data_IF_880833195865
#
_entry.id   IF_880833195865
#
_cell.length_a   1.000
_cell.length_b   1.000
_cell.length_c   1.000
_cell.angle_alpha   90.00
_cell.angle_beta   90.00
_cell.angle_gamma   90.00
#
_symmetry.space_group_name_H-M   'P 1'
#
loop_
_entity.id
_entity.type
_entity.pdbx_description
1 polymer ?
#
# COMPACT_ATOMS: atom_id res chain seq x y z
N UNK A 1 -64.38 -36.86 -29.30
CA UNK A 1 -63.10 -37.29 -28.75
C UNK A 1 -61.64 -36.91 -29.41
N UNK A 2 -61.73 -35.57 -30.02
CA UNK A 2 -60.37 -35.47 -30.65
C UNK A 2 -60.01 -33.64 -30.47
N UNK A 3 -59.74 -33.54 -29.20
CA UNK A 3 -59.57 -31.96 -29.04
C UNK A 3 -58.89 -32.43 -27.37
N UNK A 4 -58.19 -33.35 -27.15
CA UNK A 4 -57.66 -33.34 -25.78
C UNK A 4 -56.34 -33.40 -25.83
N UNK A 5 -55.73 -33.51 -27.02
CA UNK A 5 -54.26 -34.08 -27.06
C UNK A 5 -53.04 -33.33 -27.79
N UNK A 6 -54.23 -31.98 -28.69
CA UNK A 6 -53.57 -31.05 -28.75
C UNK A 6 -52.97 -29.50 -27.46
N UNK A 7 -53.84 -29.88 -26.09
CA UNK A 7 -53.12 -28.70 -25.17
C UNK A 7 -52.49 -29.41 -24.20
N UNK A 8 -51.98 -30.82 -24.18
CA UNK A 8 -50.75 -31.71 -23.38
C UNK A 8 -49.24 -31.44 -24.12
N UNK A 9 -49.13 -31.08 -25.63
CA UNK A 9 -48.27 -30.77 -26.20
C UNK A 9 -47.28 -29.64 -26.26
N UNK A 10 -48.07 -28.98 -25.86
CA UNK A 10 -48.07 -27.17 -25.27
C UNK A 10 -47.56 -26.88 -24.30
N UNK A 11 -47.95 -27.71 -23.27
CA UNK A 11 -47.56 -27.16 -22.01
C UNK A 11 -45.87 -28.32 -21.62
N UNK A 12 -46.03 -29.33 -21.97
CA UNK A 12 -44.23 -30.02 -22.05
C UNK A 12 -43.51 -29.05 -23.07
N UNK A 13 -43.40 -28.19 -24.36
CA UNK A 13 -42.88 -27.52 -24.81
C UNK A 13 -42.02 -25.95 -23.89
N UNK A 14 -43.06 -25.38 -22.82
CA UNK A 14 -42.89 -24.45 -22.34
C UNK A 14 -41.75 -24.83 -20.80
N UNK A 15 -41.89 -25.94 -20.35
CA UNK A 15 -41.34 -26.96 -19.72
C UNK A 15 -39.49 -26.99 -19.77
N UNK A 16 -39.06 -27.11 -21.09
CA UNK A 16 -38.06 -26.98 -21.47
C UNK A 16 -37.20 -25.58 -21.77
N UNK A 17 -37.41 -24.99 -21.30
CA UNK A 17 -37.01 -23.55 -21.76
C UNK A 17 -36.44 -23.40 -20.34
N UNK A 18 -36.02 -24.08 -19.22
CA UNK A 18 -35.77 -23.27 -18.25
C UNK A 18 -34.06 -22.98 -18.68
N UNK A 19 -34.16 -21.99 -19.04
CA UNK A 19 -32.64 -21.45 -19.87
C UNK A 19 -31.76 -21.89 -18.76
N UNK A 20 -30.16 -22.31 -18.81
CA UNK A 20 -29.52 -22.41 -18.29
C UNK A 20 -28.92 -20.98 -18.19
N UNK A 21 -29.31 -19.77 -17.28
CA UNK A 21 -28.83 -18.12 -17.23
C UNK A 21 -27.23 -18.81 -16.87
N UNK A 22 -26.50 -18.99 -17.75
CA UNK A 22 -24.89 -18.66 -17.64
C UNK A 22 -25.14 -17.33 -16.50
N UNK A 23 -24.58 -18.10 -15.36
CA UNK A 23 -24.42 -16.95 -15.03
C UNK A 23 -22.53 -16.50 -15.55
N UNK A 24 -22.54 -15.08 -15.93
CA UNK A 24 -21.51 -14.77 -16.29
C UNK A 24 -20.67 -14.91 -15.67
N UNK A 25 -19.44 -15.88 -16.08
CA UNK A 25 -18.13 -16.02 -14.71
C UNK A 25 -17.64 -14.17 -14.76
N UNK A 26 -17.99 -13.94 -13.23
CA UNK A 26 -16.80 -12.66 -13.18
C UNK A 26 -15.62 -12.71 -13.30
N UNK A 27 -15.14 -11.36 -14.06
CA UNK A 27 -15.90 -10.52 -14.64
C UNK A 27 -16.27 -10.71 -16.02
N UNK A 28 -17.09 -9.91 -16.29
CA UNK A 28 -18.15 -9.47 -17.63
C UNK A 28 -18.24 -8.44 -18.42
N UNK A 29 -17.42 -7.36 -17.24
CA UNK A 29 -16.87 -5.99 -17.65
C UNK A 29 -16.09 -5.45 -17.07
N UNK A 30 -15.58 -4.20 -17.65
CA UNK A 30 -14.51 -3.31 -17.41
C UNK A 30 -14.21 -3.36 -15.64
N UNK A 31 -13.21 -3.82 -14.93
CA UNK A 31 -12.96 -3.56 -13.59
C UNK A 31 -12.52 -2.17 -13.21
N UNK A 32 -12.85 -1.29 -12.79
CA UNK A 32 -11.95 0.29 -12.08
C UNK A 32 -11.00 -0.17 -10.26
N UNK A 33 -10.03 0.29 -10.76
CA UNK A 33 -9.12 0.36 -9.89
C UNK A 33 -8.95 1.68 -8.99
N UNK A 34 -8.97 1.74 -8.22
CA UNK A 34 -8.84 3.26 -7.69
C UNK A 34 -7.70 3.75 -7.25
N UNK A 35 -6.95 4.92 -7.63
CA UNK A 35 -5.36 4.51 -6.66
C UNK A 35 -5.32 6.11 -5.82
N UNK A 36 -5.17 5.76 -4.82
CA UNK A 36 -5.61 7.07 -3.91
C UNK A 36 -4.38 8.45 -3.62
N UNK A 37 -3.57 7.95 -5.01
CA UNK A 37 -2.41 8.81 -5.40
C UNK A 37 -2.09 9.17 -6.32
N UNK A 38 -1.18 10.25 -6.71
CA UNK A 38 -1.10 10.77 -7.86
C UNK A 38 -0.89 9.63 -8.93
N UNK A 39 -1.03 10.30 -10.19
CA UNK A 39 -0.98 9.15 -11.36
C UNK A 39 0.46 9.21 -11.81
N UNK A 40 1.49 8.39 -11.71
CA UNK A 40 2.95 8.13 -12.36
C UNK A 40 3.78 8.04 -10.86
N UNK A 41 3.39 7.93 -9.58
CA UNK A 41 3.65 7.40 -8.49
C UNK A 41 4.05 6.24 -8.10
N UNK A 42 4.93 5.81 -7.30
CA UNK A 42 5.19 4.85 -6.90
C UNK A 42 4.37 3.64 -7.22
N UNK A 43 3.18 4.14 -6.18
CA UNK A 43 1.85 3.13 -6.21
C UNK A 43 1.01 2.87 -7.34
N UNK A 44 1.02 3.66 -7.89
CA UNK A 44 0.04 3.65 -9.58
C UNK A 44 0.68 2.73 -10.35
N UNK A 45 2.42 3.29 -10.56
CA UNK A 45 3.25 2.61 -11.23
C UNK A 45 3.13 0.52 -10.76
N UNK A 46 3.06 0.49 -9.32
CA UNK A 46 2.96 -0.71 -8.75
C UNK A 46 1.49 -1.54 -9.44
N UNK A 47 0.77 -0.35 -8.90
CA UNK A 47 -0.56 -1.17 -9.19
C UNK A 47 -0.97 -1.48 -10.77
N UNK A 48 -0.04 -0.78 -11.82
CA UNK A 48 -0.52 -0.70 -13.41
C UNK A 48 0.67 -2.41 -13.91
N UNK A 49 1.48 -2.46 -12.79
CA UNK A 49 2.31 -3.83 -12.93
C UNK A 49 1.68 -5.02 -12.89
N UNK A 50 0.65 -5.03 -11.95
CA UNK A 50 -0.57 -6.23 -11.40
C UNK A 50 -1.32 -5.79 -12.06
N UNK A 51 -2.33 -4.88 -12.28
CA UNK A 51 -3.37 -4.85 -13.33
C UNK A 51 -3.21 -5.56 -14.76
N UNK A 52 -1.83 -5.06 -15.32
CA UNK A 52 -2.04 -5.34 -16.70
C UNK A 52 -2.02 -6.64 -17.00
N UNK A 53 -1.61 -7.38 -15.79
CA UNK A 53 -1.12 -9.02 -16.03
C UNK A 53 -2.70 -9.97 -15.23
N UNK A 54 -3.70 -8.99 -14.34
CA UNK A 54 -4.85 -9.03 -14.05
C UNK A 54 -5.60 -8.91 -14.90
N UNK A 55 -5.86 -8.13 -16.02
CA UNK A 55 -6.46 -7.99 -17.31
C UNK A 55 -6.26 -9.09 -18.28
N UNK A 56 -4.71 -9.60 -18.41
CA UNK A 56 -4.77 -10.62 -19.43
C UNK A 56 -5.23 -12.02 -18.58
N UNK A 57 -4.83 -12.07 -18.05
CA UNK A 57 -5.91 -13.33 -16.51
C UNK A 57 -7.04 -13.59 -16.47
N UNK A 58 -7.71 -12.33 -16.72
CA UNK A 58 -9.49 -12.43 -16.26
C UNK A 58 -9.86 -11.70 -17.49
N UNK A 59 -9.58 -11.55 -18.51
CA UNK A 59 -9.79 -10.90 -19.97
C UNK A 59 -10.93 -10.14 -20.42
N UNK A 60 -10.75 -9.01 -18.97
CA UNK A 60 -11.37 -8.12 -18.70
C UNK A 60 -10.57 -6.39 -18.32
N UNK A 61 -10.71 -5.76 -18.92
CA UNK A 61 -9.95 -4.53 -18.97
C UNK A 61 -10.15 -4.54 -17.25
N UNK A 62 -8.47 -3.87 -16.77
CA UNK A 62 -9.04 -3.22 -15.05
C UNK A 62 -8.24 -1.95 -15.31
N UNK A 63 -9.15 -1.15 -14.97
CA UNK A 63 -8.83 0.73 -15.44
C UNK A 63 -8.71 1.29 -14.04
N UNK A 64 -7.01 1.40 -13.99
CA UNK A 64 -6.24 2.28 -12.93
C UNK A 64 -6.82 3.83 -13.10
N UNK A 65 -7.55 4.66 -11.99
CA UNK A 65 -8.39 5.76 -11.95
C UNK A 65 -7.47 6.39 -10.75
N UNK A 66 -6.63 7.24 -10.56
CA UNK A 66 -5.98 8.05 -9.68
C UNK A 66 -7.24 9.08 -9.10
N UNK A 67 -7.37 9.37 -7.84
CA UNK A 67 -8.13 9.71 -7.07
C UNK A 67 -7.34 10.28 -5.81
N UNK A 68 -6.20 10.82 -6.26
CA UNK A 68 -5.65 11.94 -4.99
C UNK A 68 -6.07 12.88 -4.10
N UNK A 69 -5.89 12.55 -2.31
CA UNK A 69 -6.11 13.53 -1.77
C UNK A 69 -6.65 13.60 -0.56
N UNK A 70 -6.37 14.47 0.56
CA UNK A 70 -6.67 14.18 2.08
C UNK A 70 -6.52 13.03 2.70
N UNK A 71 -5.45 13.05 2.20
CA UNK A 71 -4.66 11.74 3.02
C UNK A 71 -4.64 9.98 2.25
N UNK A 72 -5.54 10.20 0.99
CA UNK A 72 -6.21 8.59 0.79
C UNK A 72 -7.73 8.99 1.03
N UNK A 73 -7.94 9.67 1.67
CA UNK A 73 -9.89 9.69 2.17
C UNK A 73 -10.51 9.64 1.12
N UNK A 74 -10.53 10.68 0.08
CA UNK A 74 -11.05 10.99 -0.75
C UNK A 74 -11.42 9.26 -1.66
N UNK A 75 -10.63 8.94 -1.92
CA UNK A 75 -10.80 7.63 -2.48
C UNK A 75 -11.35 6.49 -1.88
N UNK A 76 -10.68 6.43 -0.69
CA UNK A 76 -11.54 5.63 0.41
C UNK A 76 -12.85 5.86 0.29
N UNK A 77 -13.25 7.00 0.87
CA UNK A 77 -14.76 7.63 0.65
C UNK A 77 -15.57 6.82 -0.60
N UNK A 78 -15.24 7.49 -1.39
CA UNK A 78 -15.77 6.99 -3.03
C UNK A 78 -15.59 5.65 -3.29
N UNK A 79 -14.95 5.03 -2.62
CA UNK A 79 -15.10 3.07 -3.17
C UNK A 79 -16.22 2.58 -2.16
N UNK A 80 -16.07 3.29 -0.50
CA UNK A 80 -16.82 2.84 0.05
C UNK A 80 -18.41 2.89 0.02
N UNK A 81 -18.86 3.87 -0.85
CA UNK A 81 -19.98 3.98 -1.67
C UNK A 81 -20.40 3.68 -2.58
N UNK A 82 -19.37 2.58 -3.25
CA UNK A 82 -19.82 2.29 -4.70
C UNK A 82 -20.34 0.55 -4.57
N UNK A 83 -21.21 -0.29 -5.25
CA UNK A 83 -21.55 -1.24 -5.73
C UNK A 83 -20.67 -2.61 -4.99
N UNK A 84 -21.03 -3.05 -4.10
CA UNK A 84 -20.53 -4.37 -3.38
C UNK A 84 -20.46 -5.69 -4.56
N UNK A 85 -20.19 -5.29 -6.00
CA UNK A 85 -20.46 -6.34 -6.89
C UNK A 85 -18.92 -6.76 -7.35
N UNK A 86 -17.70 -6.57 -6.73
CA UNK A 86 -16.51 -6.64 -7.52
C UNK A 86 -16.04 -5.65 -8.59
N UNK A 87 -16.73 -4.79 -9.11
CA UNK A 87 -15.72 -4.04 -10.45
C UNK A 87 -15.46 -2.48 -9.71
N UNK A 88 -15.14 -2.27 -8.73
CA UNK A 88 -14.43 -1.42 -7.97
C UNK A 88 -13.67 -1.95 -6.80
N UNK A 89 -12.44 -1.86 -7.04
CA UNK A 89 -11.40 -2.04 -6.34
C UNK A 89 -10.95 -0.79 -5.88
N UNK A 90 -10.23 -1.20 -4.26
CA UNK A 90 -9.56 0.38 -3.70
C UNK A 90 -8.27 -0.23 -3.19
N UNK A 91 -7.02 0.35 -3.81
CA UNK A 91 -5.75 0.25 -3.84
C UNK A 91 -5.98 0.89 -2.06
N UNK A 92 -5.17 -0.10 -1.59
CA UNK A 92 -4.88 0.36 0.14
C UNK A 92 -3.42 0.17 0.64
N UNK A 93 -3.11 1.03 1.15
CA UNK A 93 -1.90 0.73 1.86
C UNK A 93 -2.20 1.11 3.83
N UNK A 94 -0.90 1.57 4.49
CA UNK A 94 -0.98 1.77 6.15
C UNK A 94 -2.22 2.89 6.25
N UNK A 95 -2.49 3.71 5.21
CA UNK A 95 -3.48 4.53 5.48
C UNK A 95 -5.27 4.15 5.68
N UNK A 96 -5.32 3.05 5.44
CA UNK A 96 -6.67 2.33 6.11
C UNK A 96 -6.59 2.09 7.66
N UNK A 97 -5.55 1.81 7.86
CA UNK A 97 -5.31 1.72 9.19
C UNK A 97 -4.90 2.55 9.91
N UNK A 98 -3.94 3.29 9.79
CA UNK A 98 -3.51 5.18 10.43
C UNK A 98 -4.37 6.31 10.22
N UNK A 99 -5.14 5.93 9.31
CA UNK A 99 -6.45 7.42 9.36
C UNK A 99 -7.42 7.61 10.20
N UNK A 100 -8.12 6.12 10.17
CA UNK A 100 -9.46 5.97 11.59
C UNK A 100 -8.30 6.13 12.89
N UNK A 101 -7.22 5.87 13.20
CA UNK A 101 -6.54 6.19 14.53
C UNK A 101 -6.01 7.17 14.56
N UNK A 102 -5.53 8.19 13.58
CA UNK A 102 -4.80 9.99 13.90
C UNK A 102 -6.65 10.70 13.41
N UNK A 103 -7.42 10.19 12.60
CA UNK A 103 -8.23 11.80 12.49
C UNK A 103 -9.80 11.15 12.95
N UNK A 104 -10.47 11.79 13.33
CA UNK A 104 -11.77 12.27 13.41
C UNK A 104 -12.33 12.91 12.30
N UNK A 105 -13.91 12.21 12.01
CA UNK A 105 -14.95 13.01 11.16
C UNK A 105 -14.48 12.05 9.72
N UNK A 106 -13.85 10.98 9.57
CA UNK A 106 -13.93 10.16 8.51
C UNK A 106 -15.23 10.08 8.07
N UNK A 107 -15.28 9.89 6.80
CA UNK A 107 -16.63 9.30 6.15
C UNK A 107 -17.08 8.35 5.45
N UNK A 108 -15.57 7.47 5.67
CA UNK A 108 -15.81 5.70 5.84
C UNK A 108 -15.04 5.14 7.00
N UNK A 109 -15.17 4.38 7.19
CA UNK A 109 -14.40 3.01 8.12
C UNK A 109 -14.17 1.90 7.37
N UNK A 110 -12.61 0.88 8.43
CA UNK A 110 -12.50 -0.09 7.74
C UNK A 110 -13.16 -1.03 7.68
N UNK A 111 -14.52 -1.05 8.31
CA UNK A 111 -15.53 -2.22 8.27
C UNK A 111 -16.16 -2.07 6.62
N UNK A 112 -16.19 -0.81 6.23
CA UNK A 112 -16.54 -0.38 5.07
C UNK A 112 -15.76 -1.45 3.82
N UNK A 113 -14.52 -1.88 3.94
CA UNK A 113 -14.13 -3.09 2.89
C UNK A 113 -13.64 -4.66 3.50
N UNK A 114 -13.44 -5.11 2.50
CA UNK A 114 -12.92 -6.52 2.43
C UNK A 114 -11.72 -6.69 2.23
N UNK A 115 -10.74 -7.11 2.76
CA UNK A 115 -9.39 -7.53 2.13
C UNK A 115 -9.15 -8.33 0.74
N UNK A 116 -8.76 -8.39 -0.60
CA UNK A 116 -8.71 -8.96 -1.04
C UNK A 116 -7.54 -9.66 -1.55
N UNK A 117 -6.21 -8.78 -1.61
CA UNK A 117 -5.12 -9.71 -1.26
C UNK A 117 -4.07 -8.44 -1.05
N UNK A 118 -2.30 -8.57 -0.30
CA UNK A 118 -1.52 -7.17 -1.04
C UNK A 118 -0.40 -8.34 -1.42
N UNK A 119 -0.21 -7.18 -2.99
CA UNK A 119 0.81 -7.13 -4.01
C UNK A 119 2.26 -7.30 -3.76
N UNK A 120 1.86 -6.00 -3.33
CA UNK A 120 3.60 -5.54 -3.06
C UNK A 120 3.75 -4.73 -1.40
N UNK A 121 5.37 -5.07 -1.16
CA UNK A 121 5.74 -4.10 -0.46
C UNK A 121 6.88 -3.03 -0.79
N UNK A 122 6.96 -2.31 -0.47
CA UNK A 122 7.66 -1.00 -0.50
C UNK A 122 8.99 -0.49 0.73
N UNK A 123 10.13 -0.83 0.81
CA UNK A 123 10.80 -0.52 2.25
C UNK A 123 10.85 1.12 1.70
N UNK A 124 11.61 1.80 3.41
CA UNK A 124 12.07 2.91 3.22
C UNK A 124 13.71 2.87 3.40
N UNK A 125 14.17 4.50 3.36
CA UNK A 125 15.49 4.64 3.81
C UNK A 125 15.49 5.55 4.37
N UNK A 126 16.35 5.33 5.61
CA UNK A 126 16.76 6.51 6.69
C UNK A 126 17.97 7.11 5.64
N UNK A 127 17.75 8.49 4.88
CA UNK A 127 18.56 9.28 5.08
C UNK A 127 18.93 10.79 5.35
N UNK A 128 20.69 10.61 5.02
CA UNK A 128 20.96 11.97 5.45
C UNK A 128 22.02 12.58 4.44
N UNK A 129 22.09 13.59 4.38
CA UNK A 129 23.16 14.78 3.48
C UNK A 129 24.58 13.89 3.59
N UNK A 130 25.11 14.12 2.14
CA UNK A 130 26.76 13.47 2.07
C UNK A 130 27.14 14.09 3.08
N UNK A 131 27.69 15.27 3.21
CA UNK A 131 28.22 16.57 4.56
C UNK A 131 27.76 15.51 6.03
N UNK A 132 26.81 15.34 5.99
CA UNK A 132 26.69 14.60 7.73
C UNK A 132 27.41 14.09 7.91
N UNK A 133 27.72 13.89 9.42
CA UNK A 133 28.69 13.27 10.13
C UNK A 133 28.33 12.32 10.80
N UNK A 134 27.25 11.70 10.33
CA UNK A 134 26.18 10.78 10.91
C UNK A 134 26.81 9.94 10.01
N UNK A 135 27.48 8.23 10.14
CA UNK A 135 27.54 7.02 8.91
C UNK A 135 26.65 5.81 9.13
N UNK A 136 26.10 6.07 10.70
CA UNK A 136 25.21 4.81 10.98
C UNK A 136 23.40 5.53 11.51
N UNK A 137 22.69 4.89 11.83
CA UNK A 137 21.74 5.31 12.35
C UNK A 137 22.16 5.43 13.99
N UNK A 138 23.11 4.94 14.72
CA UNK A 138 23.63 4.98 16.02
C UNK A 138 24.49 6.71 16.10
N UNK A 139 24.75 7.08 15.12
CA UNK A 139 25.93 8.38 15.01
C UNK A 139 24.92 9.74 14.78
N UNK A 140 23.46 9.15 13.60
CA UNK A 140 22.72 10.34 13.89
C UNK A 140 22.03 10.51 15.12
N UNK A 141 21.45 9.39 15.39
CA UNK A 141 20.79 9.55 17.49
C UNK A 141 22.06 10.53 18.16
N UNK A 142 23.41 9.76 18.07
CA UNK A 142 24.24 10.76 19.52
C UNK A 142 23.95 12.04 18.57
N UNK A 143 23.94 12.29 17.49
CA UNK A 143 23.53 13.68 16.80
C UNK A 143 22.53 14.59 17.46
N UNK A 144 21.29 13.46 16.75
CA UNK A 144 20.52 14.15 17.33
C UNK A 144 19.98 14.77 18.79
N UNK A 145 20.57 13.99 20.00
CA UNK A 145 20.53 13.65 21.29
C UNK A 145 21.36 15.09 21.54
N UNK A 146 22.48 15.18 20.82
CA UNK A 146 23.41 16.18 21.13
C UNK A 146 22.75 17.50 20.91
N UNK A 147 22.15 17.68 19.82
CA UNK A 147 20.91 19.02 18.89
C UNK A 147 19.88 18.59 19.42
N UNK A 148 18.56 18.83 20.17
CA UNK A 148 17.26 18.36 20.37
C UNK A 148 16.92 19.80 19.31
N UNK A 149 15.80 19.11 18.92
CA UNK A 149 15.10 19.86 17.24
C UNK A 149 15.81 19.92 16.12
N UNK A 150 16.64 18.94 15.64
CA UNK A 150 17.33 18.96 14.73
C UNK A 150 16.12 18.97 13.21
N UNK A 151 16.21 19.51 12.49
CA UNK A 151 14.51 19.43 11.10
C UNK A 151 14.83 18.03 10.43
N UNK A 152 13.90 17.43 10.52
CA UNK A 152 13.49 16.06 9.83
C UNK A 152 12.52 16.59 8.89
N UNK A 153 12.60 16.30 7.93
CA UNK A 153 11.96 16.07 6.44
C UNK A 153 10.68 14.95 6.58
N UNK A 154 9.58 15.20 6.65
CA UNK A 154 8.43 14.38 6.87
C UNK A 154 7.35 14.32 5.49
N UNK A 155 7.34 13.62 4.84
CA UNK A 155 6.54 13.59 3.53
C UNK A 155 5.07 13.46 3.68
N UNK A 156 4.39 13.52 5.15
CA UNK A 156 3.13 14.01 4.70
C UNK A 156 2.55 13.28 6.61
N UNK A 157 1.72 13.84 7.32
CA UNK A 157 1.45 13.23 8.46
C UNK A 157 0.51 12.26 8.29
N UNK A 158 0.65 11.25 9.34
CA UNK A 158 -0.22 9.58 8.89
C UNK A 158 0.77 8.56 7.81
N UNK A 159 1.68 9.12 6.71
CA UNK A 159 2.67 8.11 5.81
C UNK A 159 3.05 7.50 7.17
N UNK A 160 3.51 6.33 6.23
CA UNK A 160 4.70 5.01 7.08
C UNK A 160 5.79 5.58 7.39
N UNK A 161 6.63 6.53 6.48
CA UNK A 161 7.81 7.36 6.83
C UNK A 161 7.63 8.20 8.59
N UNK A 162 6.39 9.37 7.97
CA UNK A 162 6.41 9.61 9.51
C UNK A 162 6.10 8.90 10.81
N UNK A 163 5.47 8.36 10.55
CA UNK A 163 5.43 7.03 11.97
C UNK A 163 6.49 6.76 12.27
N UNK A 164 7.15 6.15 10.80
CA UNK A 164 8.84 5.14 11.31
C UNK A 164 9.79 6.33 12.09
N UNK A 165 9.74 8.01 11.40
CA UNK A 165 10.83 8.74 12.01
C UNK A 165 10.29 9.09 13.68
N UNK A 166 9.03 9.00 13.64
CA UNK A 166 8.23 9.00 15.67
C UNK A 166 8.89 8.29 15.98
N UNK A 167 8.50 6.81 15.86
CA UNK A 167 9.20 5.75 16.21
C UNK A 167 10.44 6.02 16.88
N UNK A 168 11.36 6.28 15.75
CA UNK A 168 12.60 6.23 15.95
C UNK A 168 13.06 7.17 16.95
N UNK A 169 12.85 8.31 17.18
CA UNK A 169 12.57 9.22 17.60
C UNK A 169 12.56 8.65 18.93
N UNK A 170 10.89 7.92 19.44
CA UNK A 170 10.66 8.36 20.52
C UNK A 170 11.90 6.60 21.60
N UNK A 171 11.88 5.49 20.38
CA UNK A 171 12.77 4.89 20.86
C UNK A 171 14.51 4.91 21.00
N UNK A 172 14.87 5.46 20.21
CA UNK A 172 15.85 6.17 20.96
C UNK A 172 16.06 7.49 21.17
N UNK A 173 15.11 7.66 21.84
CA UNK A 173 14.74 9.30 23.04
C UNK A 173 15.98 10.51 22.39
N UNK A 174 15.66 10.75 21.22
CA UNK A 174 15.76 12.02 21.11
C UNK A 174 14.46 12.97 20.35
N UNK A 175 14.54 14.48 20.05
CA UNK A 175 13.44 15.02 19.90
C UNK A 175 13.89 16.01 18.12
N UNK A 176 12.64 15.76 17.58
CA UNK A 176 13.63 16.55 15.80
C UNK A 176 12.14 18.07 15.82
N UNK A 177 12.38 18.71 15.13
CA UNK A 177 11.80 19.59 14.46
C UNK A 177 11.07 19.02 13.12
N UNK A 178 9.84 18.26 13.18
CA UNK A 178 9.25 17.54 11.67
C UNK A 178 9.18 19.39 10.60
N UNK A 179 9.54 18.83 9.59
CA UNK A 179 8.82 19.77 8.47
C UNK A 179 8.46 19.05 7.11
N UNK A 180 7.33 19.34 7.63
CA UNK A 180 5.98 18.72 6.54
C UNK A 180 6.06 19.22 4.96
N UNK A 181 6.10 18.23 4.17
CA UNK A 181 6.11 18.13 2.35
C UNK A 181 4.83 17.82 2.14
N UNK A 182 4.50 17.93 0.98
CA UNK A 182 3.61 17.07 0.38
C UNK A 182 3.44 15.74 -0.57
N UNK A 183 4.25 14.96 0.31
CA UNK A 183 5.06 13.56 0.00
C UNK A 183 6.54 13.61 -0.21
N UNK A 184 7.66 12.59 -0.46
CA UNK A 184 8.87 12.83 -0.53
C UNK A 184 9.19 13.52 -1.55
N UNK A 185 8.89 13.34 -2.53
CA UNK A 185 10.12 14.17 -3.82
C UNK A 185 10.37 15.25 -3.36
N UNK A 186 9.80 16.29 -2.79
CA UNK A 186 10.11 17.79 -2.54
C UNK A 186 10.78 17.78 -1.22
N UNK A 187 10.95 16.72 -0.65
CA UNK A 187 12.04 16.78 0.55
C UNK A 187 13.66 16.41 0.26
N UNK A 188 13.54 15.93 -1.27
CA UNK A 188 14.90 15.83 -1.52
C UNK A 188 15.84 17.30 -1.68
N UNK A 189 15.46 17.99 -2.62
CA UNK A 189 16.22 19.23 -2.77
C UNK A 189 17.14 19.70 -1.43
N UNK A 190 15.71 20.14 0.00
CA UNK A 190 15.96 20.23 0.91
C UNK A 190 17.09 19.59 1.81
N UNK A 191 17.00 18.39 1.88
CA UNK A 191 17.96 17.21 2.32
C UNK A 191 19.15 17.15 1.54
N UNK A 192 19.26 17.61 0.23
CA UNK A 192 20.81 17.52 -0.21
C UNK A 192 21.66 18.49 0.11
N UNK A 193 20.58 19.55 0.31
CA UNK A 193 21.52 20.81 0.51
C UNK A 193 21.72 21.34 2.25
N UNK A 194 21.08 20.62 2.53
CA UNK A 194 21.29 20.07 4.18
C UNK A 194 20.91 21.16 5.33
N UNK A 195 19.84 21.55 4.62
CA UNK A 195 18.59 21.84 5.35
C UNK A 195 17.66 20.97 6.31
N UNK A 196 17.30 20.25 6.09
CA UNK A 196 17.83 18.93 6.47
C UNK A 196 18.47 18.20 7.40
N UNK A 197 17.83 17.47 8.60
CA UNK A 197 19.34 16.86 9.23
C UNK A 197 18.95 15.33 8.68
N UNK A 198 18.02 14.43 8.46
CA UNK A 198 17.63 13.45 7.96
C UNK A 198 16.28 13.57 7.42
N UNK A 199 15.58 12.22 6.81
CA UNK A 199 14.49 12.13 6.38
C UNK A 199 14.20 10.53 6.09
N UNK A 200 13.17 9.96 6.41
CA UNK A 200 12.95 8.52 6.09
C UNK A 200 12.11 9.36 4.80
N UNK A 201 12.70 7.94 3.12
CA UNK A 201 12.08 8.29 2.17
C UNK A 201 11.62 6.94 1.63
N UNK A 202 10.69 6.88 0.97
CA UNK A 202 10.25 5.78 -0.07
C UNK A 202 11.55 4.95 -0.72
N UNK A 203 11.48 4.07 -1.37
CA UNK A 203 12.87 3.20 -1.77
C UNK A 203 12.87 3.76 -3.37
N UNK A 204 11.82 4.09 -3.99
CA UNK A 204 11.82 4.61 -5.29
C UNK A 204 12.36 6.05 -5.23
N UNK A 205 12.06 6.97 -4.38
CA UNK A 205 12.67 8.30 -4.40
C UNK A 205 14.09 7.85 -3.85
N UNK A 206 14.25 7.14 -3.13
CA UNK A 206 15.51 7.01 -2.13
C UNK A 206 16.72 6.60 -3.22
N UNK A 207 16.38 5.38 -3.81
CA UNK A 207 17.76 4.80 -4.22
C UNK A 207 17.81 5.73 -5.48
N UNK A 208 17.70 6.30 -6.48
CA UNK A 208 17.99 7.15 -7.06
C UNK A 208 19.17 8.12 -6.95
N UNK A 209 18.69 8.16 -5.59
CA UNK A 209 19.53 9.74 -4.78
C UNK A 209 20.63 9.25 -4.02
N UNK A 210 20.59 7.79 -3.53
CA UNK A 210 21.89 6.93 -2.97
C UNK A 210 22.76 6.78 -3.63
N UNK A 211 22.23 5.76 -5.20
CA UNK A 211 23.05 5.57 -6.68
C UNK A 211 23.87 6.75 -6.93
N UNK A 212 23.00 7.97 -7.47
CA UNK A 212 23.99 8.73 -7.93
C UNK A 212 24.86 9.54 -6.93
N UNK A 213 25.10 9.17 -5.64
CA UNK A 213 25.50 9.53 -4.95
C UNK A 213 25.42 11.15 -4.17
N UNK A 214 23.96 11.38 -4.37
CA UNK A 214 23.34 12.25 -3.37
C UNK A 214 23.39 13.12 -2.52
N UNK A 215 23.19 11.76 -1.17
CA UNK A 215 22.60 11.10 -0.25
C UNK A 215 23.38 9.83 0.04
N UNK A 216 23.23 9.89 1.50
CA UNK A 216 23.89 8.83 2.08
C UNK A 216 22.36 8.12 2.51
N UNK A 217 22.84 6.71 2.76
CA UNK A 217 21.24 5.79 3.42
C UNK A 217 22.20 5.22 4.61
N UNK A 218 21.15 5.22 5.74
CA UNK A 218 22.07 5.25 6.98
C UNK A 218 21.26 3.66 7.24
N UNK A 219 20.45 3.24 6.64
CA UNK A 219 19.58 1.60 7.29
C UNK A 219 17.94 1.80 6.53
N UNK A 220 17.53 0.60 5.69
CA UNK A 220 16.14 0.64 5.30
C UNK A 220 15.53 -0.05 6.48
N UNK A 221 13.93 0.34 6.29
CA UNK A 221 13.46 0.04 7.34
C UNK A 221 12.28 -1.51 7.42
N UNK A 222 13.19 -2.13 6.08
CA UNK A 222 12.38 -3.11 6.17
C UNK A 222 12.82 -4.39 6.74
N UNK A 223 12.48 -5.75 6.72
CA UNK A 223 12.99 -6.91 7.80
C UNK A 223 14.18 -7.57 6.67
N UNK A 224 14.90 -7.48 5.43
CA UNK A 224 15.31 -7.38 4.96
C UNK A 224 16.07 -6.74 4.26
N UNK A 225 17.65 -6.71 4.30
CA UNK A 225 18.17 -5.66 3.07
C UNK A 225 17.79 -5.59 1.47
N UNK A 226 17.70 -4.27 1.41
CA UNK A 226 16.77 -4.35 -0.33
C UNK A 226 18.42 -5.12 -0.87
N UNK A 227 17.64 -5.59 -2.32
CA UNK A 227 18.82 -5.97 -3.05
C UNK A 227 19.29 -4.73 -4.09
N UNK A 228 18.63 -3.97 -4.02
CA UNK A 228 19.21 -2.63 -4.72
C UNK A 228 20.33 -1.52 -3.97
N UNK A 229 20.31 -1.62 -2.96
CA UNK A 229 21.12 -1.38 -1.86
C UNK A 229 21.84 -2.33 -1.01
N UNK A 230 22.29 -3.48 -1.23
CA UNK A 230 22.68 -4.90 -0.52
C UNK A 230 23.76 -4.38 0.92
N UNK A 231 24.41 -3.25 0.64
CA UNK A 231 25.04 -2.96 1.44
C UNK A 231 24.48 -1.22 2.58
N UNK A 232 24.08 -1.17 2.62
CA UNK A 232 22.48 -0.73 3.29
C UNK A 232 22.03 -1.49 4.56
N UNK A 233 22.30 -1.50 5.83
CA UNK A 233 21.29 -2.17 6.42
C UNK A 233 20.07 -2.23 7.03
N UNK A 234 19.67 -3.22 7.36
CA UNK A 234 18.27 -3.12 8.28
C UNK A 234 18.34 -2.25 8.97
N UNK A 235 17.07 -1.69 9.60
CA UNK A 235 16.79 -1.14 10.91
C UNK A 235 16.91 -1.70 11.92
N UNK A 236 16.66 -2.65 11.96
CA UNK A 236 16.80 -3.82 13.21
C UNK A 236 18.50 -4.41 13.23
N UNK A 237 18.72 -4.59 11.81
CA UNK A 237 20.93 -4.45 11.97
C UNK A 237 21.08 -3.34 12.59
N UNK A 238 20.90 -2.33 12.53
CA UNK A 238 21.14 -0.94 12.99
C UNK A 238 20.45 -0.86 14.64
N UNK A 239 20.43 -1.56 15.29
CA UNK A 239 19.98 -1.77 16.67
C UNK A 239 18.98 -0.99 16.90
N UNK A 240 17.61 -1.06 16.14
CA UNK A 240 16.31 -0.37 16.53
C UNK A 240 15.29 -1.40 15.44
N UNK A 241 15.28 -2.97 16.07
CA UNK A 241 14.29 -3.74 15.26
C UNK A 241 12.66 -2.71 15.73
N UNK A 242 12.37 -2.16 16.80
CA UNK A 242 11.39 -2.02 16.71
C UNK A 242 10.94 -0.81 15.69
N UNK A 243 11.36 -0.52 15.02
CA UNK A 243 11.09 0.62 13.91
C UNK A 243 11.47 0.07 12.35
N UNK A 244 10.89 -1.16 12.43
CA UNK A 244 10.93 -1.98 11.38
C UNK A 244 9.20 -2.08 10.69
N UNK A 245 9.34 -1.21 9.73
CA UNK A 245 8.03 -0.76 9.15
C UNK A 245 8.30 -1.02 7.69
N UNK A 246 7.58 -1.01 6.94
CA UNK A 246 7.44 -1.27 5.58
C UNK A 246 6.15 -0.77 5.11
N UNK A 247 5.88 -0.30 4.03
CA UNK A 247 4.88 0.40 3.20
C UNK A 247 4.00 -0.84 2.25
N UNK A 248 3.33 -1.40 2.58
CA UNK A 248 2.07 -2.31 1.66
C UNK A 248 1.24 -1.92 0.76
N UNK A 249 0.75 -2.52 -0.25
CA UNK A 249 -0.03 -2.13 -1.36
C UNK A 249 -1.08 -3.03 -1.32
N UNK A 250 -2.37 -3.07 -1.25
CA UNK A 250 -2.91 -4.21 -1.87
C UNK A 250 -4.48 -3.60 -2.18
N UNK A 251 -5.11 -4.91 -2.44
CA UNK A 251 -6.34 -4.12 -3.18
C UNK A 251 -7.89 -4.82 -2.05
N UNK A 252 -8.64 -4.01 -1.67
CA UNK A 252 -9.62 -3.94 -0.90
C UNK A 252 -11.35 -3.68 -2.10
N UNK A 253 -12.18 -4.36 -1.22
CA UNK A 253 -13.39 -4.33 -2.18
C UNK A 253 -14.38 -3.63 -1.24
N UNK A 254 -15.42 -3.17 -1.31
CA UNK A 254 -16.61 -2.56 -0.26
C UNK A 254 -17.16 -4.12 0.14
N UNK A 255 -17.96 -4.00 1.61
CA UNK A 255 -17.62 -4.89 2.52
C UNK A 255 -19.32 -5.65 1.98
N UNK A 256 -20.04 -6.77 1.47
CA UNK A 256 -20.63 -7.31 0.49
C UNK A 256 -20.23 -7.95 -0.29
N UNK A 257 -18.98 -7.59 -1.27
CA UNK A 257 -18.35 -8.19 -2.29
C UNK A 257 -18.93 -9.52 -2.16
N UNK A 258 -19.39 -10.23 -3.33
CA UNK A 258 -19.53 -11.76 -2.94
C UNK A 258 -18.09 -12.26 -2.88
N UNK A 259 -18.29 -13.75 -2.03
CA UNK A 259 -17.38 -14.48 -1.78
C UNK A 259 -16.77 -15.27 -2.86
N UNK A 260 -17.24 -16.01 -3.92
CA UNK A 260 -16.34 -16.05 -5.20
C UNK A 260 -15.94 -14.96 -5.72
N UNK A 261 -16.26 -13.90 -5.68
CA UNK A 261 -15.50 -12.61 -6.89
C UNK A 261 -14.14 -12.39 -5.76
N UNK A 262 -14.06 -12.28 -4.25
CA UNK A 262 -13.40 -11.93 -3.82
C UNK A 262 -11.93 -13.36 -3.79
N UNK A 263 -12.61 -14.57 -4.17
CA UNK A 263 -11.65 -15.56 -3.90
C UNK A 263 -10.66 -16.05 -5.49
N UNK A 264 -11.66 -15.25 -6.43
CA UNK A 264 -11.39 -15.16 -7.74
C UNK A 264 -10.53 -14.06 -8.30
N UNK A 265 -10.35 -13.02 -7.87
CA UNK A 265 -9.46 -11.43 -7.33
C UNK A 265 -7.90 -12.33 -6.95
N UNK A 266 -8.28 -12.43 -5.28
CA UNK A 266 -7.55 -13.17 -4.34
C UNK A 266 -6.53 -13.85 -5.26
N UNK A 267 -7.12 -14.92 -5.94
CA UNK A 267 -6.05 -16.07 -6.71
C UNK A 267 -5.24 -15.85 -7.64
N UNK A 268 -6.01 -14.38 -8.65
CA UNK A 268 -5.30 -14.18 -9.95
C UNK A 268 -4.29 -12.65 -9.62
N UNK A 269 -4.14 -12.06 -8.25
CA UNK A 269 -3.20 -11.81 -7.77
C UNK A 269 -2.24 -12.20 -7.35
N UNK A 270 -2.67 -13.22 -7.25
CA UNK A 270 -1.34 -14.46 -6.43
C UNK A 270 -0.61 -14.80 -7.21
N UNK A 271 -1.56 -15.43 -8.44
CA UNK A 271 -0.53 -15.76 -10.04
C UNK A 271 0.26 -14.29 -10.60
N UNK A 272 -0.28 -13.14 -10.64
CA UNK A 272 0.29 -11.89 -11.32
C UNK A 272 1.40 -11.97 -10.51
N UNK A 273 1.42 -11.84 -9.13
CA UNK A 273 2.56 -11.47 -8.07
C UNK A 273 3.47 -12.49 -8.72
N UNK A 274 3.30 -13.74 -8.30
CA UNK A 274 4.20 -14.74 -9.04
C UNK A 274 5.31 -14.37 -9.89
N UNK A 275 4.64 -13.58 -11.31
CA UNK A 275 5.36 -13.77 -12.14
C UNK A 275 6.40 -13.11 -12.29
N UNK A 276 7.68 -13.75 -13.42
CA UNK A 276 9.00 -12.74 -13.40
C UNK A 276 8.48 -11.40 -13.51
N UNK A 277 7.73 -11.14 -14.81
CA UNK A 277 7.59 -9.61 -15.72
C UNK A 277 7.08 -8.68 -14.23
N UNK A 278 5.85 -9.28 -13.45
CA UNK A 278 5.19 -8.24 -12.25
C UNK A 278 6.42 -8.42 -11.46
N UNK A 279 7.19 -9.36 -10.90
CA UNK A 279 8.19 -9.12 -10.09
C UNK A 279 9.35 -8.23 -10.42
N UNK A 280 9.38 -8.21 -11.65
CA UNK A 280 10.29 -6.88 -12.32
C UNK A 280 10.41 -5.83 -12.71
N UNK A 281 8.82 -5.35 -13.14
CA UNK A 281 8.15 -4.64 -13.00
C UNK A 281 7.81 -3.54 -11.23
N UNK A 282 7.98 -4.61 -10.31
CA UNK A 282 7.56 -3.75 -8.97
C UNK A 282 8.87 -3.86 -8.39
N UNK A 283 9.93 -4.16 -8.67
CA UNK A 283 11.53 -4.09 -8.30
C UNK A 283 12.15 -3.12 -9.11
N UNK A 284 11.75 -2.55 -10.32
CA UNK A 284 12.04 -1.26 -11.37
C UNK A 284 11.37 -0.14 -10.48
N UNK A 285 10.00 -0.13 -9.49
CA UNK A 285 9.24 0.98 -9.20
C UNK A 285 10.21 0.74 -7.46
N UNK A 286 10.97 0.13 -6.92
CA UNK A 286 11.58 0.06 -5.75
C UNK A 286 10.41 -1.05 -4.80
N UNK A 287 9.89 -1.52 -5.04
CA UNK A 287 9.25 -2.27 -4.17
C UNK A 287 9.57 -3.92 -4.45
N UNK A 288 8.88 -4.56 -3.68
CA UNK A 288 9.06 -6.39 -3.90
C UNK A 288 7.65 -7.23 -4.11
N UNK A 289 7.22 -7.49 -4.88
CA UNK A 289 6.68 -8.09 -5.11
C UNK A 289 6.60 -9.11 -3.14
N UNK A 290 5.35 -9.17 -2.99
CA UNK A 290 4.91 -9.49 -1.55
C UNK A 290 3.43 -10.43 -1.02
N UNK A 291 3.17 -11.60 -2.02
CA UNK A 291 1.62 -11.87 -1.92
C UNK A 291 1.31 -12.06 -0.47
N UNK A 292 -0.17 -12.02 -0.17
CA UNK A 292 -0.95 -12.20 0.68
C UNK A 292 -2.42 -12.46 0.10
N UNK A 293 -2.64 -13.74 0.42
CA UNK A 293 -4.21 -14.17 -0.16
C UNK A 293 -5.30 -13.13 1.33
N UNK A 294 -6.01 -13.07 0.56
CA UNK A 294 -7.42 -12.79 1.75
C UNK A 294 -7.12 -13.26 3.08
N UNK A 295 -7.23 -14.15 3.60
CA UNK A 295 -7.25 -14.48 5.06
C UNK A 295 -5.93 -14.68 5.49
N UNK A 296 -4.41 -14.46 5.11
CA UNK A 296 -3.48 -14.39 5.58
C UNK A 296 -3.30 -12.95 5.53
N UNK A 297 -3.81 -11.73 4.54
CA UNK A 297 -3.86 -10.35 4.54
C UNK A 297 -4.82 -9.92 5.60
N UNK A 298 -5.67 -10.47 5.80
CA UNK A 298 -7.05 -10.15 7.56
C UNK A 298 -5.91 -10.83 8.69
N UNK A 299 -5.04 -11.63 8.87
CA UNK A 299 -4.21 -11.77 9.55
C UNK A 299 -3.39 -10.88 10.22
N UNK A 300 -2.55 -10.17 8.91
CA UNK A 300 -1.55 -9.46 8.65
C UNK A 300 -2.20 -8.07 9.08
N UNK A 301 -3.51 -7.83 8.68
CA UNK A 301 -3.97 -6.20 8.88
C UNK A 301 -4.13 -6.58 10.41
N UNK A 302 -4.65 -7.15 11.34
CA UNK A 302 -5.29 -7.63 12.60
C UNK A 302 -3.72 -7.08 13.14
N UNK A 303 -2.53 -7.63 13.31
CA UNK A 303 -1.68 -7.92 13.65
C UNK A 303 -0.77 -6.43 13.69
N UNK A 304 -1.22 -5.45 12.83
CA UNK A 304 -0.11 -4.62 11.96
C UNK A 304 -1.64 -3.54 12.82
N UNK A 305 -2.83 -3.34 12.79
CA UNK A 305 -3.64 -2.47 13.44
C UNK A 305 -3.37 -2.47 14.87
N UNK A 306 -2.62 -3.71 15.04
CA UNK A 306 -2.57 -3.83 16.92
C UNK A 306 -1.33 -3.22 17.34
N UNK A 307 -0.38 -3.25 15.96
CA UNK A 307 0.70 -2.48 16.66
C UNK A 307 0.91 -0.83 16.39
N UNK A 308 0.09 -0.27 15.36
CA UNK A 308 -0.22 0.84 15.39
C UNK A 308 -1.20 1.37 16.40
N UNK A 309 -1.98 0.56 16.81
CA UNK A 309 -2.79 1.59 18.16
C UNK A 309 -1.98 1.38 19.37
N UNK A 310 -0.69 0.14 19.76
CA UNK A 310 0.28 0.54 21.15
C UNK A 310 0.41 1.65 20.66
N UNK A 311 1.49 2.09 19.23
CA UNK A 311 2.16 3.10 18.76
C UNK A 311 1.46 4.12 19.49
N UNK A 312 0.33 4.23 18.68
CA UNK A 312 -0.84 5.76 18.75
C UNK A 312 -0.87 6.55 20.36
N UNK A 313 -1.19 5.21 20.97
CA UNK A 313 -1.54 5.33 22.27
C UNK A 313 0.02 5.99 23.14
N UNK A 314 1.00 5.40 23.25
CA UNK A 314 2.19 5.44 23.74
C UNK A 314 2.68 7.15 23.22
N UNK A 315 2.22 7.52 22.45
CA UNK A 315 2.64 8.89 21.89
C UNK A 315 1.07 10.19 22.16
N UNK A 316 0.24 9.44 22.65
CA UNK A 316 -0.98 10.11 23.28
C UNK A 316 -0.61 11.01 24.45
N UNK A 317 0.38 10.49 25.22
CA UNK A 317 0.74 11.33 26.58
C UNK A 317 1.79 11.98 26.04
#
# INVERSE_FOLDING_TARGET
>A
MRNYWIGLGIAACCLMASGHVWSQSWPAKPVRVIVPYPAGGVVDVMTRAVTIRLASDLGQPFVVESKPGAGANIAAEFVANTAADGYTLLVSAPYIINNPLLESGLRWQAKDFVPVARYALSPSFILVPLNSTARTVKDYVTLARAKPGLPVGDGGAGSTQSMATQMLGAVAGFTYEAIGYKGAPPVIPDLINGALSMSIIPSTVAIPQVTSGKLRALANTSSKRSPLLPDVPTIAEAGFPEVTVESWYAFHVPTGTPREVLQRLSAAVGVAAATSEVQGRLATAGGEAAFLGTTDFESFLRSDTERWQRFARAFKK
#
